data_IF_116161016534
#
_entry.id   IF_116161016534
#
_cell.length_a   1.000
_cell.length_b   1.000
_cell.length_c   1.000
_cell.angle_alpha   90.00
_cell.angle_beta   90.00
_cell.angle_gamma   90.00
#
_symmetry.space_group_name_H-M   'P 1'
#
loop_
_entity.id
_entity.type
_entity.pdbx_description
1 polymer ?
#
# COMPACT_ATOMS: atom_id res chain seq x y z
N UNK A 1 12.80 -8.70 0.08
CA UNK A 1 12.16 -7.62 -1.06
C UNK A 1 12.44 -6.48 -0.69
N UNK A 2 12.68 -5.17 -1.34
CA UNK A 2 13.42 -4.27 -0.73
C UNK A 2 12.27 -3.08 -1.47
N UNK A 3 12.49 -1.30 -0.88
CA UNK A 3 11.45 -0.54 -1.52
C UNK A 3 11.18 -0.81 -3.15
N UNK A 4 12.29 -0.72 -3.41
CA UNK A 4 12.20 -0.51 -5.22
C UNK A 4 11.30 -2.23 -6.11
N UNK A 5 11.36 -2.79 -5.07
CA UNK A 5 11.18 -4.13 -5.50
C UNK A 5 9.57 -3.88 -5.39
N UNK A 6 9.34 -3.11 -4.14
CA UNK A 6 7.70 -3.14 -3.86
C UNK A 6 7.05 -2.47 -4.32
N UNK A 7 7.63 -1.07 -4.59
CA UNK A 7 7.22 0.00 -5.70
C UNK A 7 6.71 -0.93 -7.37
N UNK A 8 7.43 -0.92 -7.33
CA UNK A 8 7.20 -2.13 -8.72
C UNK A 8 6.20 -2.98 -8.58
N UNK A 9 6.51 -4.33 -7.71
CA UNK A 9 5.00 -4.47 -7.54
C UNK A 9 3.61 -4.00 -7.38
N UNK A 10 3.70 -2.89 -6.47
CA UNK A 10 2.76 -1.99 -6.43
C UNK A 10 1.84 -1.49 -7.74
N UNK A 11 2.79 -0.93 -8.51
CA UNK A 11 2.67 -0.39 -9.62
C UNK A 11 2.35 -1.74 -10.49
N UNK A 12 2.44 -3.06 -10.90
CA UNK A 12 2.22 -4.20 -11.97
C UNK A 12 0.74 -4.41 -10.97
N UNK A 13 0.50 -4.67 -9.63
CA UNK A 13 -0.38 -5.43 -9.41
C UNK A 13 -1.74 -4.22 -9.29
N UNK A 14 -1.64 -2.55 -9.48
CA UNK A 14 -2.61 -1.61 -9.51
C UNK A 14 -2.98 -2.20 -11.23
N UNK A 15 -1.94 -1.80 -12.22
CA UNK A 15 -2.30 -2.18 -13.46
C UNK A 15 -2.73 -3.06 -13.74
N UNK A 16 -2.24 -4.12 -13.16
CA UNK A 16 -3.31 -5.73 -13.53
C UNK A 16 -4.34 -5.57 -13.47
N UNK A 17 -4.69 -5.06 -11.90
CA UNK A 17 -6.25 -5.24 -11.50
C UNK A 17 -6.84 -4.09 -12.33
N UNK A 18 -6.54 -2.90 -12.86
CA UNK A 18 -7.11 -1.74 -13.82
C UNK A 18 -8.01 -2.58 -15.08
N UNK A 19 -6.39 -3.53 -15.89
CA UNK A 19 -6.74 -3.96 -16.60
C UNK A 19 -7.61 -5.11 -17.23
N UNK A 20 -7.57 -5.91 -15.95
CA UNK A 20 -8.36 -7.05 -15.37
C UNK A 20 -10.28 -6.16 -15.68
N UNK A 21 -10.33 -5.86 -14.31
CA UNK A 21 -11.44 -5.29 -14.69
C UNK A 21 -12.46 -3.78 -15.71
N UNK A 22 -11.19 -3.04 -16.08
CA UNK A 22 -11.92 -2.22 -16.88
C UNK A 22 -11.62 -2.23 -18.48
N UNK A 23 -12.91 -2.70 -19.01
CA UNK A 23 -13.10 -2.91 -20.55
C UNK A 23 -11.49 -2.05 -21.75
N UNK A 24 -11.71 -0.63 -21.03
CA UNK A 24 -10.87 0.31 -22.04
C UNK A 24 -9.67 0.17 -22.14
N UNK A 25 -9.11 0.04 -20.61
CA UNK A 25 -7.69 -0.36 -20.50
C UNK A 25 -7.51 -1.86 -20.93
N UNK A 26 -8.49 -2.90 -21.35
CA UNK A 26 -8.09 -4.08 -22.24
C UNK A 26 -7.77 -3.96 -23.52
N UNK A 27 -8.46 -2.85 -23.97
CA UNK A 27 -8.55 -2.19 -25.59
C UNK A 27 -7.09 -2.14 -25.99
N UNK A 28 -6.10 -1.09 -24.77
CA UNK A 28 -4.80 -0.90 -25.03
C UNK A 28 -3.45 -1.89 -24.42
N UNK A 29 -3.64 -2.99 -24.14
CA UNK A 29 -2.93 -3.89 -24.40
C UNK A 29 -2.77 -5.01 -25.39
N UNK A 30 -2.33 -5.58 -26.01
CA UNK A 30 -2.09 -6.71 -27.12
C UNK A 30 -2.01 -8.03 -25.74
N UNK A 31 -2.71 -9.02 -26.75
CA UNK A 31 -3.24 -10.40 -25.85
C UNK A 31 -1.87 -11.05 -25.13
N UNK A 32 -2.77 -11.32 -23.96
CA UNK A 32 -1.49 -12.19 -22.78
C UNK A 32 -0.78 -13.57 -23.55
N UNK A 33 0.51 -13.36 -23.29
CA UNK A 33 1.32 -14.91 -22.91
C UNK A 33 0.65 -15.15 -21.97
N UNK A 34 0.80 -16.77 -22.08
CA UNK A 34 0.50 -17.72 -21.09
C UNK A 34 1.58 -17.71 -19.72
N UNK A 35 0.75 -17.22 -18.52
CA UNK A 35 0.78 -17.29 -17.49
C UNK A 35 0.72 -18.26 -16.42
N UNK A 36 1.68 -18.94 -15.97
CA UNK A 36 1.57 -19.86 -14.83
C UNK A 36 1.62 -20.00 -13.29
N UNK A 37 0.72 -19.57 -12.33
CA UNK A 37 1.02 -20.08 -10.94
C UNK A 37 1.62 -21.03 -10.37
N UNK A 38 3.10 -20.99 -9.86
CA UNK A 38 3.42 -22.27 -9.51
C UNK A 38 2.91 -22.46 -7.85
N UNK A 39 2.38 -23.26 -8.25
CA UNK A 39 1.42 -23.74 -6.61
C UNK A 39 2.50 -25.23 -6.00
N UNK A 40 2.64 -25.06 -4.85
CA UNK A 40 3.32 -26.40 -3.99
C UNK A 40 2.04 -27.58 -3.87
N UNK A 41 0.32 -27.29 -4.25
CA UNK A 41 -0.72 -28.00 -4.22
C UNK A 41 -0.54 -28.83 -5.46
N UNK A 42 -0.62 -30.71 -6.16
CA UNK A 42 -0.67 -31.19 -6.74
C UNK A 42 -1.73 -31.04 -7.79
N UNK A 43 -3.37 -31.24 -6.74
CA UNK A 43 -4.50 -31.26 -7.54
C UNK A 43 -4.47 -29.82 -8.37
N UNK A 44 -4.23 -29.48 -9.44
CA UNK A 44 -3.93 -28.04 -9.64
C UNK A 44 -5.01 -27.77 -10.84
N UNK A 45 -6.04 -28.83 -11.21
CA UNK A 45 -6.70 -29.10 -11.96
C UNK A 45 -8.40 -28.21 -11.41
N UNK A 46 -8.75 -28.70 -10.21
CA UNK A 46 -9.60 -28.45 -9.23
C UNK A 46 -9.54 -26.54 -8.35
N UNK A 47 -8.09 -26.65 -8.46
CA UNK A 47 -8.05 -25.04 -7.51
C UNK A 47 -8.37 -23.96 -8.67
N UNK A 48 -9.18 -22.95 -8.38
CA UNK A 48 -9.44 -21.44 -9.00
C UNK A 48 -8.68 -20.70 -9.35
N UNK A 49 -7.66 -20.69 -8.57
CA UNK A 49 -6.25 -20.01 -8.75
C UNK A 49 -4.97 -20.32 -9.63
N UNK A 50 -5.26 -21.84 -9.93
CA UNK A 50 -4.55 -22.10 -11.25
C UNK A 50 -4.84 -22.28 -12.55
N UNK A 51 -6.74 -21.57 -12.67
CA UNK A 51 -7.25 -21.83 -13.50
C UNK A 51 -7.42 -20.33 -13.38
N UNK A 52 -6.47 -19.77 -13.84
CA UNK A 52 -6.25 -18.01 -13.32
C UNK A 52 -7.08 -17.54 -14.66
N UNK A 53 -6.54 -18.57 -15.65
CA UNK A 53 -7.68 -17.86 -16.89
C UNK A 53 -8.82 -17.91 -17.02
N UNK A 54 -10.13 -18.87 -16.38
CA UNK A 54 -11.30 -19.08 -16.25
C UNK A 54 -11.55 -17.63 -15.32
N UNK A 55 -10.72 -17.41 -14.05
CA UNK A 55 -10.85 -16.59 -13.33
C UNK A 55 -11.01 -15.23 -13.41
N UNK A 56 -9.72 -14.46 -14.54
CA UNK A 56 -9.98 -13.63 -15.47
C UNK A 56 -10.76 -13.58 -16.44
N UNK A 57 -11.13 -14.43 -17.19
CA UNK A 57 -12.32 -14.33 -18.21
C UNK A 57 -13.99 -14.28 -16.86
N UNK A 58 -14.03 -14.56 -16.03
CA UNK A 58 -15.02 -14.31 -15.15
C UNK A 58 -15.36 -12.94 -14.71
N UNK A 59 -14.42 -12.48 -14.39
CA UNK A 59 -13.89 -11.03 -13.71
C UNK A 59 -14.39 -10.26 -15.26
N UNK A 60 -13.66 -10.57 -16.02
CA UNK A 60 -13.66 -9.93 -16.95
C UNK A 60 -14.65 -9.32 -18.24
N UNK A 61 -15.66 -10.75 -17.62
CA UNK A 61 -16.89 -11.09 -18.82
C UNK A 61 -18.28 -10.05 -17.39
N UNK A 62 -17.95 -9.81 -16.09
CA UNK A 62 -18.99 -9.00 -15.30
C UNK A 62 -18.59 -7.98 -15.40
N UNK A 63 -17.86 -7.18 -15.74
CA UNK A 63 -17.51 -5.89 -16.15
C UNK A 63 -17.65 -4.98 -14.72
N UNK A 64 -17.81 -3.93 -15.25
CA UNK A 64 -17.73 -2.88 -13.74
C UNK A 64 -19.45 -2.73 -13.29
N UNK A 65 -19.66 -3.90 -12.90
CA UNK A 65 -20.55 -4.03 -12.64
C UNK A 65 -20.87 -3.29 -10.83
N UNK A 66 -20.05 -3.03 -10.15
CA UNK A 66 -20.03 -2.30 -8.82
C UNK A 66 -18.64 -1.94 -8.79
N UNK A 67 -18.94 -0.20 -8.90
CA UNK A 67 -17.60 0.82 -8.64
C UNK A 67 -17.64 0.18 -7.47
N UNK A 68 -17.83 0.30 -6.39
CA UNK A 68 -18.19 -0.41 -5.24
C UNK A 68 -16.56 -1.61 -4.66
N UNK A 69 -16.95 -2.38 -6.04
CA UNK A 69 -15.97 -3.71 -5.33
C UNK A 69 -14.56 -2.91 -6.28
N UNK A 70 -14.36 -2.86 -7.22
CA UNK A 70 -13.01 -2.27 -7.51
C UNK A 70 -12.46 -0.93 -6.21
N UNK A 71 -13.27 -0.20 -6.10
CA UNK A 71 -12.91 0.49 -4.64
C UNK A 71 -12.67 0.07 -3.47
N UNK A 72 -12.86 -1.06 -3.54
CA UNK A 72 -12.56 -2.25 -2.18
C UNK A 72 -11.20 -2.36 -2.60
N UNK A 73 -11.45 -3.28 -3.37
CA UNK A 73 -10.06 -4.13 -3.79
C UNK A 73 -8.67 -3.40 -3.84
N UNK A 74 -8.96 -1.91 -4.81
CA UNK A 74 -7.85 -1.17 -4.51
C UNK A 74 -7.79 -0.84 -3.11
N UNK A 75 -8.70 -0.56 -2.09
CA UNK A 75 -8.19 -0.09 -0.86
C UNK A 75 -7.34 -1.32 -0.23
N UNK A 76 -7.86 -2.29 -0.76
CA UNK A 76 -7.32 -3.39 0.02
C UNK A 76 -5.58 -3.63 -0.34
N UNK A 77 -5.73 -3.33 -1.53
CA UNK A 77 -3.91 -3.32 -2.16
C UNK A 77 -3.45 -2.37 -1.62
N UNK A 78 -3.53 -1.08 -1.35
CA UNK A 78 -3.45 -0.13 -0.78
C UNK A 78 -2.81 -0.54 0.63
N UNK A 79 -3.68 -0.72 1.52
CA UNK A 79 -3.76 -1.47 2.67
C UNK A 79 -2.19 -2.43 3.13
N UNK A 80 -2.59 -3.73 2.38
CA UNK A 80 -1.39 -4.51 1.83
C UNK A 80 -0.04 -4.05 1.83
N UNK A 81 0.33 -3.07 0.90
CA UNK A 81 1.65 -2.34 0.65
C UNK A 81 1.89 -1.37 1.17
N UNK A 82 0.94 -0.55 2.41
CA UNK A 82 1.60 0.13 3.40
C UNK A 82 2.00 -0.55 4.67
N UNK A 83 1.60 -1.69 4.97
CA UNK A 83 2.14 -2.50 5.35
C UNK A 83 3.61 -3.02 5.69
N UNK A 84 3.43 -3.75 4.13
CA UNK A 84 4.97 -4.08 3.48
C UNK A 84 6.23 -3.36 3.54
N UNK A 85 5.42 -1.69 3.03
CA UNK A 85 6.65 -0.62 2.97
C UNK A 85 6.80 -0.60 4.87
N UNK A 86 5.70 -0.48 5.64
CA UNK A 86 6.67 -0.16 7.24
C UNK A 86 7.55 -1.57 7.71
N UNK A 87 7.14 -2.66 7.39
CA UNK A 87 8.06 -4.12 7.86
C UNK A 87 9.48 -4.05 6.60
N UNK A 88 9.55 -3.13 5.50
CA UNK A 88 10.82 -2.85 4.89
C UNK A 88 11.59 -2.45 5.93
N UNK A 89 10.94 -0.69 6.01
CA UNK A 89 11.28 0.27 6.69
C UNK A 89 12.19 -0.24 8.30
N UNK A 90 11.52 -1.10 8.98
CA UNK A 90 11.69 -1.42 10.47
C UNK A 90 12.89 -2.24 10.45
N UNK A 91 12.78 -3.03 9.61
CA UNK A 91 14.33 -4.17 9.33
C UNK A 91 15.44 -3.34 8.86
N UNK A 92 15.03 -2.09 8.64
CA UNK A 92 16.62 -1.26 7.68
C UNK A 92 17.54 -1.28 8.82
N UNK A 93 19.02 -1.44 8.89
CA UNK A 93 19.68 -0.95 9.43
C UNK A 93 20.06 -0.10 10.04
N UNK A 94 19.38 1.55 9.23
CA UNK A 94 19.41 2.49 9.24
C UNK A 94 18.06 3.31 10.26
N UNK A 95 17.54 2.35 10.38
CA UNK A 95 16.39 2.53 11.11
C UNK A 95 15.92 3.26 12.43
N UNK A 96 16.99 3.19 13.56
CA UNK A 96 17.10 4.07 14.88
C UNK A 96 17.51 4.85 14.76
N UNK A 97 18.03 5.78 13.40
CA UNK A 97 18.35 6.78 13.01
C UNK A 97 17.28 7.87 12.39
N UNK A 98 16.61 7.16 12.04
CA UNK A 98 15.09 7.48 10.96
C UNK A 98 13.99 7.26 11.85
N UNK A 99 13.52 6.82 13.08
CA UNK A 99 12.10 6.49 13.66
C UNK A 99 11.78 7.56 13.60
N UNK A 100 12.70 8.64 14.32
CA UNK A 100 11.74 9.89 15.06
C UNK A 100 11.46 11.18 13.75
N UNK A 101 11.73 10.91 12.57
CA UNK A 101 11.86 11.51 11.34
C UNK A 101 10.43 11.92 10.89
N UNK A 102 9.97 12.76 10.00
CA UNK A 102 8.46 12.95 9.83
C UNK A 102 8.10 12.43 9.22
N UNK A 103 8.88 12.21 8.28
CA UNK A 103 8.27 10.68 7.13
C UNK A 103 8.27 9.68 7.54
N UNK A 104 8.59 9.36 8.58
CA UNK A 104 8.76 7.66 8.88
C UNK A 104 7.80 7.55 9.95
N UNK A 105 7.45 8.42 10.74
CA UNK A 105 6.47 8.78 11.89
C UNK A 105 5.11 8.70 10.91
N UNK A 106 4.49 9.87 9.57
CA UNK A 106 3.81 9.77 9.07
C UNK A 106 3.81 8.41 8.35
N UNK A 107 4.70 7.68 7.92
CA UNK A 107 4.48 5.99 7.58
C UNK A 107 3.60 4.95 8.35
N UNK A 108 4.57 5.18 10.01
CA UNK A 108 4.10 4.55 10.83
C UNK A 108 2.26 4.74 11.31
N UNK A 109 1.84 5.91 11.27
CA UNK A 109 0.84 6.61 11.87
C UNK A 109 -0.20 5.48 10.72
N UNK A 110 -0.03 6.36 9.15
CA UNK A 110 -1.24 5.56 8.21
C UNK A 110 -0.95 3.86 8.41
N UNK A 111 -0.10 3.46 8.83
CA UNK A 111 0.32 2.02 8.90
C UNK A 111 -0.32 1.12 10.01
N UNK A 112 0.05 2.07 11.03
CA UNK A 112 -1.29 1.44 12.37
C UNK A 112 -2.97 1.73 12.42
N UNK A 113 -2.93 2.79 11.47
CA UNK A 113 -4.32 2.86 10.89
C UNK A 113 -5.33 1.91 9.59
N UNK A 114 -3.77 1.58 9.18
CA UNK A 114 -4.69 0.26 7.75
C UNK A 114 -4.73 -1.43 8.56
N UNK A 115 -4.14 -1.34 9.75
CA UNK A 115 -3.80 -2.47 10.71
C UNK A 115 -5.31 -2.45 11.28
N UNK A 116 -5.79 -0.65 11.88
CA UNK A 116 -6.52 -1.00 12.62
C UNK A 116 -8.21 -0.73 12.07
N UNK A 117 -8.40 -0.99 11.43
CA UNK A 117 -10.04 -1.04 10.15
C UNK A 117 -9.74 -0.38 9.93
N UNK A 118 -8.28 0.01 9.07
CA UNK A 118 -8.22 1.08 8.36
C UNK A 118 -8.84 2.57 8.61
N UNK A 119 -8.32 3.14 10.05
CA UNK A 119 -9.09 4.35 10.76
C UNK A 119 -7.69 4.68 11.98
N UNK A 120 -7.50 6.22 10.99
CA UNK A 120 -6.67 5.96 12.29
C UNK A 120 -6.63 6.11 14.30
N UNK A 121 -6.03 5.61 15.05
CA UNK A 121 -6.03 5.02 16.27
C UNK A 121 -4.51 5.45 16.83
N UNK A 122 -4.37 6.95 17.65
CA UNK A 122 -3.64 7.41 18.86
C UNK A 122 -4.02 6.49 19.83
N UNK A 123 -2.57 6.51 20.51
CA UNK A 123 -2.37 5.45 21.80
C UNK A 123 -1.98 6.58 23.14
N UNK A 124 -1.46 6.87 24.32
CA UNK A 124 -1.25 7.39 25.10
C UNK A 124 0.19 7.37 24.88
N UNK A 125 0.99 6.31 24.07
CA UNK A 125 2.48 6.50 23.61
C UNK A 125 3.07 7.14 22.52
N UNK A 126 1.96 7.45 21.72
CA UNK A 126 2.26 8.74 21.12
C UNK A 126 1.41 10.12 20.76
N UNK A 127 0.91 10.55 22.48
CA UNK A 127 0.00 11.64 22.51
C UNK A 127 0.99 12.34 23.67
N UNK A 128 1.07 13.51 23.61
CA UNK A 128 1.30 14.48 24.41
C UNK A 128 0.66 15.22 25.47
N UNK A 129 0.25 14.50 26.61
CA UNK A 129 -0.93 14.44 27.25
C UNK A 129 -1.65 16.22 28.02
N UNK A 130 -0.14 16.73 28.20
CA UNK A 130 -0.11 17.94 28.03
C UNK A 130 -0.90 19.15 27.62
N UNK A 131 -0.79 19.11 26.29
CA UNK A 131 -1.50 20.14 25.18
C UNK A 131 -2.06 19.11 23.98
N UNK A 132 -2.23 17.71 24.21
CA UNK A 132 -3.44 16.81 23.38
C UNK A 132 -2.30 17.03 21.83
N UNK A 133 -1.54 16.90 21.82
CA UNK A 133 -0.60 16.62 19.81
C UNK A 133 -0.19 15.41 20.12
N UNK A 134 0.37 15.17 18.93
CA UNK A 134 1.07 13.76 18.41
C UNK A 134 2.74 14.53 18.98
N UNK A 135 3.11 13.87 19.98
CA UNK A 135 4.54 13.61 20.16
C UNK A 135 5.67 13.89 19.61
N UNK A 136 5.44 13.48 18.53
CA UNK A 136 6.20 13.66 17.03
C UNK A 136 5.42 14.10 15.63
N UNK A 137 6.06 14.88 15.35
CA UNK A 137 5.31 15.59 14.14
C UNK A 137 5.41 14.39 13.14
N UNK A 138 4.06 13.88 12.47
CA UNK A 138 4.27 13.31 11.48
C UNK A 138 3.36 14.18 10.42
N UNK A 139 4.13 14.11 9.07
CA UNK A 139 4.30 14.99 8.10
C UNK A 139 4.94 14.60 6.76
N UNK A 140 3.93 14.40 5.28
CA UNK A 140 4.53 13.93 4.35
C UNK A 140 3.79 14.72 3.28
N UNK A 141 4.55 15.87 2.01
CA UNK A 141 4.73 16.47 1.22
C UNK A 141 3.68 18.12 2.31
N UNK A 142 2.50 17.93 1.62
CA UNK A 142 0.99 18.82 2.26
C UNK A 142 0.14 18.08 2.93
N UNK A 143 0.48 16.89 3.52
CA UNK A 143 -0.13 16.02 4.23
C UNK A 143 0.04 16.26 5.93
N UNK A 144 -0.48 16.32 6.68
CA UNK A 144 -0.16 16.33 8.09
C UNK A 144 -1.11 15.37 8.58
N UNK A 145 -0.56 14.31 9.77
CA UNK A 145 -1.22 13.58 10.71
C UNK A 145 -1.44 14.38 11.82
N UNK A 146 -2.67 14.72 12.17
CA UNK A 146 -3.21 15.41 13.41
C UNK A 146 -3.93 14.89 14.28
N UNK A 147 -4.67 14.73 15.55
CA UNK A 147 -5.64 14.37 16.72
C UNK A 147 -6.82 14.23 15.68
N UNK A 148 -7.36 15.47 15.08
CA UNK A 148 -8.82 15.45 14.42
C UNK A 148 -8.88 14.33 13.50
N UNK A 149 -7.72 13.71 13.33
CA UNK A 149 -7.93 12.44 12.36
C UNK A 149 -8.41 11.36 13.02
N UNK A 150 -8.68 11.64 14.32
CA UNK A 150 -8.47 9.88 14.89
C UNK A 150 -10.25 9.29 14.28
N UNK A 151 -10.51 8.24 14.13
CA UNK A 151 -11.09 7.38 13.90
C UNK A 151 -11.78 7.88 12.54
N UNK A 152 -11.27 7.88 11.75
CA UNK A 152 -11.04 9.09 10.58
C UNK A 152 -10.13 7.72 9.45
N UNK A 153 -10.93 7.51 7.88
CA UNK A 153 -10.60 6.41 7.69
C UNK A 153 -9.42 6.84 6.97
N UNK A 154 -8.62 6.01 6.92
CA UNK A 154 -6.78 6.08 6.16
C UNK A 154 -6.74 6.40 4.82
N UNK A 155 -7.72 4.98 4.25
CA UNK A 155 -7.62 4.89 2.52
C UNK A 155 -8.96 4.46 2.68
N UNK A 156 -9.86 5.02 1.49
CA UNK A 156 -8.80 6.36 0.22
C UNK A 156 -9.11 7.75 1.05
N UNK A 157 -9.64 8.00 1.56
CA UNK A 157 -9.72 9.23 2.08
C UNK A 157 -8.50 10.36 2.72
N UNK A 158 -7.89 9.33 3.07
CA UNK A 158 -6.55 10.57 3.56
C UNK A 158 -5.28 10.52 2.69
N UNK A 159 -5.57 8.91 2.31
CA UNK A 159 -4.01 8.69 1.25
C UNK A 159 -5.22 7.89 0.23
N UNK A 160 -5.36 8.38 -0.63
CA UNK A 160 -5.14 7.87 -2.43
C UNK A 160 -4.35 7.14 -2.78
N UNK A 161 -4.75 5.93 -3.64
CA UNK A 161 -4.29 4.87 -3.94
C UNK A 161 -3.50 5.70 -4.55
N UNK A 162 -2.72 5.93 -5.47
CA UNK A 162 -2.00 7.24 -6.27
C UNK A 162 -1.21 7.45 -5.03
N UNK A 163 -1.41 8.00 -3.95
CA UNK A 163 -0.43 8.32 -2.68
C UNK A 163 0.49 7.59 -2.03
N UNK A 164 -0.09 6.17 -2.58
CA UNK A 164 0.54 4.99 -2.17
C UNK A 164 2.20 4.54 -2.81
N UNK A 165 1.40 4.50 -4.35
CA UNK A 165 3.09 4.63 -4.87
C UNK A 165 3.94 5.87 -4.56
N UNK A 166 3.44 6.71 -4.81
CA UNK A 166 4.23 8.35 -4.49
C UNK A 166 5.13 8.06 -3.12
N UNK A 167 4.21 7.65 -2.14
CA UNK A 167 5.29 6.97 -0.78
C UNK A 167 6.35 6.48 -0.76
N UNK A 168 5.95 5.49 -1.62
CA UNK A 168 6.77 4.18 -1.59
C UNK A 168 8.05 4.57 -2.05
N UNK A 169 7.60 5.80 -3.38
CA UNK A 169 9.11 6.23 -3.97
C UNK A 169 9.66 7.38 -3.00
N UNK A 170 8.88 8.16 -2.11
CA UNK A 170 9.49 9.33 -1.60
C UNK A 170 10.29 8.52 -0.30
N UNK A 171 10.03 7.49 0.20
CA UNK A 171 10.43 6.53 1.25
C UNK A 171 11.91 6.28 0.57
N UNK A 172 12.08 5.62 -0.52
CA UNK A 172 12.99 4.92 -0.79
C UNK A 172 14.12 6.16 -0.64
N UNK A 173 14.13 7.12 -1.74
CA UNK A 173 14.99 8.20 -2.06
C UNK A 173 15.45 8.88 -0.79
N UNK A 174 14.21 8.67 0.24
CA UNK A 174 14.81 9.25 1.92
C UNK A 174 15.26 8.40 2.10
N UNK A 175 15.32 6.77 2.36
CA UNK A 175 16.31 5.84 3.03
C UNK A 175 17.54 6.13 2.50
N UNK A 176 17.43 6.11 1.11
CA UNK A 176 19.00 6.15 0.00
C UNK A 176 19.96 7.57 0.40
N UNK A 177 19.20 8.66 0.89
CA UNK A 177 20.06 10.16 1.04
C UNK A 177 20.41 9.87 2.42
N UNK A 178 19.36 9.20 3.27
CA UNK A 178 20.09 8.87 4.19
C UNK A 178 21.12 7.35 5.24
N UNK A 179 21.41 6.83 4.30
CA UNK A 179 22.20 5.94 4.13
C UNK A 179 23.99 6.58 4.16
N UNK A 180 24.00 7.58 3.19
CA UNK A 180 25.23 8.62 2.68
C UNK A 180 25.70 9.29 4.08
N UNK A 181 24.76 9.94 4.74
CA UNK A 181 25.59 10.53 5.56
C UNK A 181 26.74 10.11 6.75
N UNK A 182 26.94 8.63 6.69
CA UNK A 182 27.66 7.79 7.25
C UNK A 182 28.78 7.42 6.74
N UNK A 183 29.69 8.36 5.93
CA UNK A 183 31.24 8.39 5.40
C UNK A 183 31.68 9.80 6.02
#
# INVERSE_FOLDING_TARGET
MDLNELKNAYAEIITSTMYIRLPEIRKLVPKYPTIGIKSSYSNLKKDTIINIKAVIESIANEGNKSSQNLRNIMTQIARIFIIATWDIIVNLKTYPNLKDKKLIQFTRHIRNGVAHDNKFKFDSRVLNKACNTLKLPAKWKDKKIELKHENTIVVPDFIKDGDVYSLICDLQKFVDENKNEKK
#
